data_IF_993295228212
#
_entry.id   IF_993295228212
#
_cell.length_a   1.000
_cell.length_b   1.000
_cell.length_c   1.000
_cell.angle_alpha   90.00
_cell.angle_beta   90.00
_cell.angle_gamma   90.00
#
_symmetry.space_group_name_H-M   'P 1'
#
loop_
_entity.id
_entity.type
_entity.pdbx_description
1 polymer ?
#
# COMPACT_ATOMS: atom_id res chain seq x y z
N UNK A 1 0.45 -11.74 -21.03
CA UNK A 1 -0.20 -10.76 -20.27
C UNK A 1 -1.40 -10.77 -19.70
N UNK A 2 -2.58 -11.59 -20.31
CA UNK A 2 -4.12 -11.86 -19.59
C UNK A 2 -3.50 -12.78 -17.77
N UNK A 3 -2.80 -13.39 -17.87
CA UNK A 3 -2.40 -14.10 -16.73
C UNK A 3 -2.15 -13.81 -15.33
N UNK A 4 -1.22 -12.83 -16.13
CA UNK A 4 -0.71 -11.33 -14.33
C UNK A 4 -2.58 -10.74 -14.10
N UNK A 5 -3.20 -10.45 -15.12
CA UNK A 5 -4.18 -10.13 -14.32
C UNK A 5 -4.71 -10.91 -13.77
N UNK A 6 -5.30 -12.00 -14.27
CA UNK A 6 -5.85 -13.55 -13.61
C UNK A 6 -5.66 -13.47 -12.66
N UNK A 7 -4.12 -13.90 -12.36
CA UNK A 7 -3.44 -13.79 -10.77
C UNK A 7 -3.89 -12.89 -10.07
N UNK A 8 -3.73 -11.69 -10.59
CA UNK A 8 -3.75 -9.88 -9.55
C UNK A 8 -5.85 -9.94 -8.99
N UNK A 9 -6.21 -10.45 -9.65
CA UNK A 9 -8.03 -10.54 -9.88
C UNK A 9 -8.36 -12.05 -8.81
N UNK A 10 -7.69 -12.92 -8.60
CA UNK A 10 -7.57 -13.96 -8.31
C UNK A 10 -7.34 -13.59 -6.60
N UNK A 11 -6.10 -13.06 -6.89
CA UNK A 11 -5.29 -12.68 -5.07
C UNK A 11 -6.65 -11.73 -5.09
N UNK A 12 -7.42 -10.82 -5.49
CA UNK A 12 -7.70 -9.70 -4.75
C UNK A 12 -9.00 -10.11 -4.26
N UNK A 13 -9.89 -11.16 -5.14
CA UNK A 13 -11.16 -12.36 -4.92
C UNK A 13 -10.62 -12.84 -3.29
N UNK A 14 -9.37 -13.53 -3.63
CA UNK A 14 -9.22 -14.29 -2.55
C UNK A 14 -8.77 -13.34 -0.87
N UNK A 15 -8.46 -12.37 -0.68
CA UNK A 15 -8.75 -11.27 0.09
C UNK A 15 -9.46 -11.23 0.48
N UNK A 16 -10.28 -10.65 -0.53
CA UNK A 16 -12.18 -9.85 -0.22
C UNK A 16 -12.98 -11.06 0.02
N UNK A 17 -12.92 -12.31 -0.77
CA UNK A 17 -14.15 -13.20 -0.32
C UNK A 17 -13.50 -14.10 0.64
N UNK A 18 -12.45 -14.18 0.65
CA UNK A 18 -11.76 -15.61 1.29
C UNK A 18 -12.34 -15.61 2.80
N UNK A 19 -11.84 -16.34 3.50
CA UNK A 19 -12.15 -15.73 5.51
C UNK A 19 -11.00 -14.87 6.10
N UNK A 20 -10.14 -13.94 5.06
CA UNK A 20 -8.86 -13.27 5.70
C UNK A 20 -9.98 -11.90 6.44
N UNK A 21 -10.69 -11.32 5.47
CA UNK A 21 -11.34 -10.11 6.45
C UNK A 21 -12.02 -10.63 7.95
N UNK A 22 -12.82 -11.77 7.79
CA UNK A 22 -12.97 -12.09 9.25
C UNK A 22 -12.13 -12.07 10.29
N UNK A 23 -10.94 -12.92 9.62
CA UNK A 23 -9.68 -13.09 11.21
C UNK A 23 -9.17 -12.10 10.99
N UNK A 24 -9.32 -11.06 9.97
CA UNK A 24 -8.63 -9.53 10.25
C UNK A 24 -9.33 -8.72 11.66
N UNK A 25 -10.71 -8.64 11.28
CA UNK A 25 -11.37 -8.45 12.35
C UNK A 25 -10.96 -7.93 13.71
N UNK A 26 -9.85 -9.37 14.09
CA UNK A 26 -9.35 -9.52 15.37
C UNK A 26 -7.84 -9.54 15.47
N UNK A 27 -7.36 -9.25 14.18
CA UNK A 27 -5.84 -8.96 14.04
C UNK A 27 -5.44 -8.00 13.50
N UNK A 28 -4.73 -6.96 13.79
CA UNK A 28 -3.40 -6.34 13.15
C UNK A 28 -2.81 -6.54 12.26
N UNK A 29 -2.24 -8.08 12.23
CA UNK A 29 -1.26 -8.28 11.54
C UNK A 29 -1.69 -9.22 10.19
N UNK A 30 -3.05 -9.43 10.37
CA UNK A 30 -3.33 -10.09 9.34
C UNK A 30 -4.36 -9.08 8.57
N UNK A 31 -4.56 -7.89 9.40
CA UNK A 31 -5.22 -6.92 8.56
C UNK A 31 -4.16 -5.76 7.09
N UNK A 32 -3.19 -6.38 8.03
CA UNK A 32 -2.21 -5.36 7.46
C UNK A 32 -1.71 -6.05 6.01
N UNK A 33 -1.74 -7.68 6.38
CA UNK A 33 -1.28 -8.43 5.23
C UNK A 33 -2.05 -8.25 4.19
N UNK A 34 -3.27 -8.13 4.53
CA UNK A 34 -4.98 -7.80 3.60
C UNK A 34 -4.82 -6.47 2.19
N UNK A 35 -4.26 -5.71 3.19
CA UNK A 35 -3.81 -4.13 2.88
C UNK A 35 -2.07 -4.24 1.81
N UNK A 36 -1.47 -4.70 2.14
CA UNK A 36 0.10 -5.43 1.38
C UNK A 36 -0.65 -6.17 -0.13
N UNK A 37 -1.53 -7.27 0.56
CA UNK A 37 -2.24 -7.99 -0.89
C UNK A 37 -2.61 -6.69 -1.55
N UNK A 38 -3.18 -5.85 -1.15
CA UNK A 38 -4.01 -5.15 -2.44
C UNK A 38 -3.52 -3.87 -2.87
N UNK A 39 -1.98 -3.38 -1.88
CA UNK A 39 -1.28 -3.12 -2.64
C UNK A 39 -0.04 -3.56 -3.76
N UNK A 40 0.09 -5.08 -3.55
CA UNK A 40 0.72 -5.74 -4.56
C UNK A 40 0.32 -6.25 -5.72
N UNK A 41 -1.23 -6.61 -5.42
CA UNK A 41 -2.18 -6.77 -6.72
C UNK A 41 -2.08 -5.11 -7.35
N UNK A 42 -2.03 -4.01 -7.09
CA UNK A 42 -2.40 -3.23 -8.29
C UNK A 42 -1.39 -3.20 -9.25
N UNK A 43 0.24 -3.04 -9.23
CA UNK A 43 0.81 -3.29 -10.63
C UNK A 43 0.80 -4.42 -11.09
N UNK A 44 -0.18 -5.44 -10.85
CA UNK A 44 0.11 -6.94 -11.51
C UNK A 44 -1.11 -6.22 -12.12
N UNK A 45 -2.48 -6.10 -12.12
CA UNK A 45 -4.13 -5.64 -12.34
C UNK A 45 -3.88 -4.53 -13.56
N UNK A 46 -2.91 -4.70 -13.92
CA UNK A 46 -2.81 -2.83 -14.91
C UNK A 46 -2.75 -2.03 -13.90
N UNK A 47 -1.55 -1.29 -13.36
CA UNK A 47 -1.78 -0.16 -12.98
C UNK A 47 -1.86 0.84 -14.31
N UNK A 48 -1.40 0.60 -15.38
CA UNK A 48 -0.93 2.11 -16.31
C UNK A 48 -1.78 2.17 -17.34
N UNK A 49 -2.94 1.82 -17.75
CA UNK A 49 -3.87 2.08 -18.91
C UNK A 49 -4.55 3.21 -18.71
N UNK A 50 -4.75 3.95 -17.59
CA UNK A 50 -6.05 4.80 -17.01
C UNK A 50 -4.84 6.40 -17.91
N UNK A 51 -6.05 6.44 -19.09
CA UNK A 51 -5.11 7.89 -19.58
C UNK A 51 -5.24 9.19 -18.72
N UNK A 52 -4.43 9.17 -17.42
CA UNK A 52 -4.12 10.54 -16.91
C UNK A 52 -3.73 11.29 -17.07
N UNK A 53 -3.12 12.49 -16.55
CA UNK A 53 -2.52 13.32 -17.51
C UNK A 53 -1.28 13.36 -16.94
N UNK A 54 0.04 13.47 -17.62
CA UNK A 54 1.09 13.34 -17.49
C UNK A 54 1.89 14.18 -17.04
N UNK A 55 3.33 14.49 -16.43
CA UNK A 55 3.77 15.79 -15.63
C UNK A 55 4.24 15.69 -14.33
N UNK A 56 4.82 16.65 -13.66
CA UNK A 56 5.14 17.27 -12.46
C UNK A 56 4.21 17.33 -12.20
N UNK A 57 3.46 18.05 -11.74
CA UNK A 57 1.77 18.14 -11.27
C UNK A 57 1.06 16.82 -11.28
N UNK A 58 1.16 16.06 -12.12
CA UNK A 58 -0.21 14.62 -11.81
C UNK A 58 0.59 14.07 -11.17
N UNK A 59 1.63 14.08 -11.78
CA UNK A 59 2.82 13.08 -10.39
C UNK A 59 2.90 13.18 -9.23
N UNK A 60 2.71 14.48 -9.06
CA UNK A 60 3.07 14.87 -7.12
C UNK A 60 1.28 14.78 -6.59
N UNK A 61 0.23 15.40 -7.16
CA UNK A 61 -0.96 15.27 -6.98
C UNK A 61 -1.62 13.56 -6.53
N UNK A 62 -0.68 12.45 -7.46
CA UNK A 62 -0.74 10.77 -7.47
C UNK A 62 -0.02 10.49 -6.11
N UNK A 63 0.80 11.13 -5.82
CA UNK A 63 1.82 10.67 -5.14
C UNK A 63 1.29 11.20 -3.23
N UNK A 64 0.57 12.56 -3.58
CA UNK A 64 -0.22 13.17 -2.09
C UNK A 64 -1.10 12.55 -2.06
N UNK A 65 -2.23 12.37 -3.03
CA UNK A 65 -3.14 11.51 -2.78
C UNK A 65 -3.12 10.14 -2.16
N UNK A 66 -2.27 9.35 -2.56
CA UNK A 66 -1.77 8.00 -1.55
C UNK A 66 -1.41 7.74 -0.86
N UNK A 67 -1.03 9.42 -0.34
CA UNK A 67 0.16 9.54 0.72
C UNK A 67 -1.18 9.89 1.94
N UNK A 68 -2.43 10.82 1.67
CA UNK A 68 -3.40 11.02 2.66
C UNK A 68 -4.43 9.93 2.76
N UNK A 69 -4.82 9.30 1.79
CA UNK A 69 -5.32 7.66 1.70
C UNK A 69 -5.03 6.75 2.80
N UNK A 70 -3.82 6.60 2.43
CA UNK A 70 -2.98 5.87 3.19
C UNK A 70 -3.04 5.69 4.99
N UNK A 71 -2.81 7.15 5.35
CA UNK A 71 -1.97 8.16 6.82
C UNK A 71 -3.69 8.15 6.88
N UNK A 72 -4.79 8.49 6.18
CA UNK A 72 -6.10 8.59 6.41
C UNK A 72 -6.47 7.70 6.91
N UNK A 73 -6.56 6.58 6.78
CA UNK A 73 -7.15 5.26 7.25
C UNK A 73 -6.58 4.48 8.43
N UNK A 74 -5.11 4.80 8.22
CA UNK A 74 -4.18 4.57 10.05
C UNK A 74 -4.44 5.34 10.97
N UNK A 75 -5.39 6.77 10.55
CA UNK A 75 -5.69 7.20 12.04
C UNK A 75 -6.74 6.24 13.53
N UNK A 76 -6.49 6.26 14.22
CA UNK A 76 -7.02 5.29 15.00
C UNK A 76 -9.15 5.57 14.84
N UNK A 77 -9.53 6.61 14.57
CA UNK A 77 -10.97 6.56 14.20
C UNK A 77 -11.48 5.49 12.98
N UNK A 78 -10.64 6.52 12.04
CA UNK A 78 -11.04 5.75 9.91
C UNK A 78 -10.56 3.99 10.03
N UNK A 79 -9.57 4.02 11.06
CA UNK A 79 -8.91 2.41 11.30
C UNK A 79 -10.29 1.75 12.09
N UNK A 80 -10.77 2.16 13.20
CA UNK A 80 -11.96 1.23 14.13
C UNK A 80 -13.16 1.49 13.31
N UNK A 81 -13.13 1.67 12.26
CA UNK A 81 -14.58 2.69 11.50
C UNK A 81 -14.15 1.06 10.41
N UNK A 82 -13.43 1.35 9.78
CA UNK A 82 -13.21 0.25 9.09
C UNK A 82 -12.87 -1.39 9.52
N UNK A 83 -12.88 -1.46 10.88
CA UNK A 83 -13.26 -2.80 11.35
C UNK A 83 -14.18 -3.34 11.92
N UNK A 84 -15.28 -2.21 12.75
CA UNK A 84 -16.55 -2.42 12.40
C UNK A 84 -17.52 -2.64 12.17
N UNK A 85 -17.31 -1.85 10.65
CA UNK A 85 -18.24 -2.08 9.89
C UNK A 85 -18.11 -2.08 8.26
N UNK A 86 -19.08 -3.11 7.37
CA UNK A 86 -18.58 -3.39 6.28
C UNK A 86 -18.32 -2.20 5.36
N UNK A 87 -19.27 -0.93 5.18
CA UNK A 87 -18.92 -0.27 4.62
C UNK A 87 -17.72 0.45 4.66
N UNK A 88 -16.93 0.72 6.17
CA UNK A 88 -15.96 1.62 6.81
C UNK A 88 -14.83 0.55 5.75
N UNK A 89 -14.91 -0.78 5.94
CA UNK A 89 -14.11 -1.97 5.12
C UNK A 89 -13.78 -2.06 3.90
N UNK A 90 -15.06 -1.85 3.28
CA UNK A 90 -14.90 -1.50 1.44
C UNK A 90 -14.64 -0.13 1.07
N UNK A 91 -14.77 1.06 1.87
CA UNK A 91 -14.19 2.30 0.91
C UNK A 91 -12.59 2.17 1.78
N UNK A 92 -11.96 1.58 2.45
CA UNK A 92 -11.15 1.62 3.23
C UNK A 92 -10.21 0.85 1.69
N UNK A 93 -10.31 -0.46 1.83
CA UNK A 93 -9.99 -1.44 0.56
C UNK A 93 -9.84 -1.24 -1.19
N UNK A 94 -11.07 -0.33 -1.22
CA UNK A 94 -11.05 0.22 -2.23
C UNK A 94 -10.81 1.86 -2.86
N UNK A 95 -10.39 2.17 -1.54
CA UNK A 95 -9.60 3.75 -1.89
C UNK A 95 -7.90 3.44 -2.09
N UNK A 96 -7.73 2.38 -0.96
CA UNK A 96 -6.51 1.58 -1.26
C UNK A 96 -5.67 1.28 -2.82
N UNK A 97 -7.18 0.71 -3.26
CA UNK A 97 -6.97 0.07 -4.99
C UNK A 97 -6.93 1.40 -5.86
N UNK A 98 -7.99 2.18 -5.35
CA UNK A 98 -8.15 3.21 -6.61
C UNK A 98 -6.78 4.55 -6.44
N UNK A 99 -6.35 4.77 -4.96
CA UNK A 99 -5.00 5.41 -5.08
C UNK A 99 -4.06 5.12 -5.56
N UNK A 100 -3.70 3.72 -5.51
CA UNK A 100 -2.74 2.65 -5.95
C UNK A 100 -2.97 3.12 -7.65
N UNK A 101 -4.09 2.77 -8.36
CA UNK A 101 -4.36 2.74 -9.48
C UNK A 101 -3.57 3.75 -10.26
N UNK A 102 -4.17 5.43 -9.44
CA UNK A 102 -3.87 6.12 -9.83
C UNK A 102 -2.31 6.89 -9.59
N UNK A 103 -1.77 6.54 -8.19
CA UNK A 103 -0.56 6.96 -8.26
C UNK A 103 0.68 5.92 -9.33
N UNK A 104 0.33 4.70 -9.72
CA UNK A 104 0.81 3.95 -11.02
C UNK A 104 0.98 4.82 -12.05
N UNK A 105 -0.67 5.18 -12.47
CA UNK A 105 -1.00 5.36 -13.49
C UNK A 105 0.15 6.42 -13.79
N UNK A 106 0.18 7.47 -12.81
CA UNK A 106 1.19 8.82 -12.99
C UNK A 106 2.49 8.43 -13.02
N UNK A 107 2.80 7.65 -12.37
CA UNK A 107 4.71 7.17 -12.54
C UNK A 107 5.18 6.60 -13.90
N UNK A 108 4.07 6.15 -14.55
CA UNK A 108 3.98 5.40 -15.81
C UNK A 108 4.32 6.75 -17.46
N UNK A 109 3.30 7.73 -17.12
CA UNK A 109 3.35 8.66 -17.50
C UNK A 109 4.93 9.50 -17.43
N UNK A 110 5.28 9.68 -16.19
CA UNK A 110 6.65 10.26 -15.88
C UNK A 110 8.09 9.77 -16.37
N UNK A 111 8.30 9.03 -17.18
CA UNK A 111 9.23 8.17 -17.37
C UNK A 111 10.21 7.59 -16.35
N UNK A 112 11.25 6.82 -16.76
CA UNK A 112 11.94 6.02 -15.75
C UNK A 112 12.02 7.17 -14.61
N UNK A 113 13.01 8.15 -14.37
CA UNK A 113 13.98 8.98 -13.13
C UNK A 113 12.71 9.87 -12.66
N UNK A 114 11.65 10.58 -13.09
CA UNK A 114 10.75 11.07 -11.80
C UNK A 114 9.95 10.04 -11.67
N UNK A 115 9.33 8.94 -12.13
CA UNK A 115 8.40 7.74 -11.80
C UNK A 115 9.35 6.84 -10.47
N UNK A 116 10.77 7.16 -10.79
CA UNK A 116 11.55 6.70 -9.53
C UNK A 116 11.89 7.50 -8.06
N UNK A 117 11.75 8.98 -8.30
CA UNK A 117 11.67 8.94 -7.48
C UNK A 117 10.67 9.12 -6.86
N UNK A 118 9.69 9.53 -7.30
CA UNK A 118 8.37 8.96 -6.73
C UNK A 118 7.43 7.91 -6.07
N UNK A 119 8.11 6.83 -6.65
CA UNK A 119 8.04 5.69 -5.83
C UNK A 119 8.99 5.42 -4.71
N UNK A 120 10.25 6.29 -4.73
CA UNK A 120 11.19 6.28 -3.69
C UNK A 120 10.20 6.91 -2.27
N UNK A 121 10.16 8.03 -2.41
CA UNK A 121 8.86 9.20 -2.19
C UNK A 121 7.71 8.45 -1.50
N UNK A 122 7.24 7.31 -1.75
CA UNK A 122 6.22 6.61 -1.68
C UNK A 122 6.99 5.50 -0.98
N UNK A 123 7.72 4.47 -0.90
CA UNK A 123 8.46 4.10 0.08
C UNK A 123 8.55 4.50 1.06
N UNK A 124 9.34 5.94 1.62
CA UNK A 124 9.89 6.46 3.09
C UNK A 124 8.77 6.92 3.82
N UNK A 125 6.90 7.61 2.65
CA UNK A 125 6.38 7.50 4.05
C UNK A 125 5.53 6.54 4.31
N UNK A 126 5.51 5.37 3.66
CA UNK A 126 4.78 3.95 4.54
C UNK A 126 6.10 3.51 5.16
N UNK A 127 7.41 3.84 5.28
CA UNK A 127 7.89 3.32 5.67
C UNK A 127 8.13 3.93 7.09
N UNK A 128 7.94 5.67 6.83
CA UNK A 128 7.43 6.11 8.29
C UNK A 128 6.47 6.25 8.73
N UNK A 129 5.03 5.87 8.02
CA UNK A 129 3.86 5.68 9.17
C UNK A 129 3.75 3.95 9.65
N UNK A 130 4.80 3.38 8.91
CA UNK A 130 5.03 2.08 9.85
C UNK A 130 5.27 2.00 11.13
N UNK A 131 6.81 2.58 10.92
CA UNK A 131 7.53 2.96 12.21
C UNK A 131 7.03 3.88 12.95
N UNK A 132 5.96 4.45 12.91
CA UNK A 132 5.25 5.25 13.96
C UNK A 132 4.38 4.59 14.44
N UNK A 133 3.76 3.64 13.91
CA UNK A 133 2.99 2.64 14.73
C UNK A 133 3.97 1.55 15.15
N UNK A 134 4.52 0.95 14.84
CA UNK A 134 5.54 0.10 14.90
C UNK A 134 6.54 0.41 16.10
N UNK A 135 6.76 1.38 16.32
CA UNK A 135 7.95 1.72 17.22
C UNK A 135 6.70 2.17 18.46
N UNK A 136 5.85 2.38 18.27
CA UNK A 136 4.81 3.07 19.78
C UNK A 136 5.08 1.91 20.97
N UNK A 137 5.30 2.80 21.87
CA UNK A 137 5.33 1.84 23.25
C UNK A 137 4.13 1.87 23.97
N UNK A 138 3.33 2.59 22.77
CA UNK A 138 1.63 2.37 24.18
C UNK A 138 0.55 1.74 22.57
N UNK A 139 -0.38 1.59 22.88
CA UNK A 139 -1.66 0.73 21.81
C UNK A 139 -2.63 2.47 21.16
N UNK A 140 -2.63 2.46 20.25
CA UNK A 140 -2.96 3.60 19.44
C UNK A 140 -4.26 3.21 19.04
N UNK A 141 -4.96 1.52 19.08
CA UNK A 141 -6.23 1.22 18.59
C UNK A 141 -6.87 1.03 20.05
N UNK A 142 -6.53 0.64 20.76
CA UNK A 142 -7.69 1.04 22.24
C UNK A 142 -7.71 -0.80 22.57
N UNK A 143 -7.00 -1.70 22.32
CA UNK A 143 -7.10 -3.25 22.90
C UNK A 143 -8.11 -3.65 22.20
N UNK A 144 -8.38 -3.78 21.18
CA UNK A 144 -9.44 -4.50 20.07
C UNK A 144 -9.12 -5.57 19.46
N UNK A 145 -7.14 -6.52 19.06
CA UNK A 145 -6.83 -6.76 18.30
C UNK A 145 -5.92 -7.56 19.57
N UNK A 146 -6.96 -8.65 20.62
CA UNK A 146 -5.61 -9.69 21.19
C UNK A 146 -6.07 -10.75 20.89
N UNK A 147 -5.10 -11.74 20.58
CA UNK A 147 -5.46 -13.16 21.20
C UNK A 147 -5.60 -14.15 19.89
N UNK A 148 -5.73 -13.21 18.37
CA UNK A 148 -5.99 -14.44 17.74
C UNK A 148 -4.68 -14.81 17.30
N UNK A 149 -3.49 -14.52 17.08
CA UNK A 149 -2.49 -14.94 16.68
C UNK A 149 -1.59 -15.28 18.60
N UNK A 150 -2.39 -15.33 19.42
CA UNK A 150 -1.40 -15.36 20.63
C UNK A 150 -0.72 -14.31 21.34
N UNK A 151 -1.05 -12.93 20.85
CA UNK A 151 0.05 -11.91 20.86
C UNK A 151 -1.09 -10.75 21.52
N UNK A 152 -0.40 -9.85 22.23
CA UNK A 152 -1.02 -8.81 22.98
C UNK A 152 -1.97 -7.67 22.01
N UNK A 153 -2.79 -6.83 21.81
CA UNK A 153 -2.91 -5.64 20.95
C UNK A 153 -1.53 -4.87 20.52
N UNK A 154 -1.11 -4.60 21.85
CA UNK A 154 0.06 -3.69 21.75
C UNK A 154 1.32 -4.85 20.67
N UNK A 155 1.77 -5.94 20.98
CA UNK A 155 2.55 -6.68 19.97
C UNK A 155 1.87 -6.71 18.83
N UNK A 156 0.41 -7.02 18.29
CA UNK A 156 -0.03 -7.19 16.99
C UNK A 156 0.19 -5.91 16.20
N UNK A 157 0.12 -4.88 16.70
CA UNK A 157 -0.11 -3.18 16.39
C UNK A 157 1.87 -2.74 16.18
N UNK A 158 2.57 -3.79 16.85
CA UNK A 158 3.82 -3.30 16.63
C UNK A 158 4.58 -4.63 14.88
N UNK A 159 4.11 -5.50 15.54
CA UNK A 159 4.46 -5.95 14.04
C UNK A 159 3.54 -5.80 12.82
N UNK A 160 2.64 -5.05 12.90
CA UNK A 160 1.67 -5.01 11.91
C UNK A 160 2.22 -3.55 11.32
N UNK A 161 2.95 -3.20 12.19
CA UNK A 161 3.70 -1.48 11.99
C UNK A 161 5.04 -1.91 11.12
N UNK A 162 5.81 -2.84 11.75
CA UNK A 162 6.52 -3.45 11.16
C UNK A 162 6.64 -3.96 9.65
N UNK A 163 5.36 -4.92 9.39
CA UNK A 163 5.00 -5.66 8.26
C UNK A 163 4.89 -4.06 7.41
N UNK A 164 4.37 -2.75 7.64
CA UNK A 164 4.17 -2.07 6.99
C UNK A 164 5.18 -1.26 6.32
N UNK A 165 6.08 -0.90 7.45
CA UNK A 165 7.30 -0.61 6.84
C UNK A 165 8.20 -1.23 6.19
N UNK A 166 8.76 -2.62 6.77
CA UNK A 166 9.38 -3.24 5.65
C UNK A 166 8.82 -3.53 4.52
N UNK A 167 7.87 -4.72 4.32
CA UNK A 167 6.95 -5.42 3.51
C UNK A 167 6.33 -4.19 2.54
N UNK A 168 5.46 -3.10 3.15
CA UNK A 168 4.75 -2.07 2.10
C UNK A 168 6.40 -0.94 1.27
N UNK A 169 7.16 -1.24 2.56
CA UNK A 169 8.77 -0.30 1.98
C UNK A 169 8.98 -0.79 0.85
N UNK A 170 9.25 -2.23 0.82
CA UNK A 170 10.42 -3.15 0.11
C UNK A 170 9.02 -3.53 -1.45
N UNK A 171 8.34 -3.20 -1.42
CA UNK A 171 7.21 -3.05 -2.94
C UNK A 171 7.60 -2.19 -3.72
N UNK A 172 7.52 -0.88 -3.29
CA UNK A 172 7.64 0.28 -3.92
C UNK A 172 8.84 0.68 -4.13
N UNK A 173 10.11 0.32 -2.90
CA UNK A 173 11.22 0.16 -3.07
C UNK A 173 11.96 -0.82 -4.56
N UNK A 174 12.24 -1.31 -4.23
CA UNK A 174 11.93 -2.39 -5.61
C UNK A 174 11.46 -2.13 -6.80
N UNK A 175 10.40 -1.43 -7.28
CA UNK A 175 10.12 -0.87 -8.78
C UNK A 175 10.55 0.58 -8.53
N UNK A 176 10.81 1.27 -7.84
CA UNK A 176 11.97 2.53 -7.88
C UNK A 176 13.36 1.80 -8.48
N UNK A 177 13.93 1.43 -7.99
CA UNK A 177 15.60 1.62 -8.20
C UNK A 177 15.32 0.47 -9.47
N UNK A 178 14.18 -0.35 -9.70
CA UNK A 178 14.30 -0.94 -11.45
C UNK A 178 14.12 0.37 -12.56
N UNK A 179 13.47 1.22 -11.98
CA UNK A 179 12.85 2.53 -13.06
C UNK A 179 14.25 3.30 -12.84
N UNK A 180 14.68 3.11 -11.59
CA UNK A 180 16.30 4.25 -12.09
C UNK A 180 17.65 3.52 -12.44
N UNK A 181 17.35 2.53 -12.44
CA UNK A 181 18.70 1.51 -13.05
C UNK A 181 18.77 1.83 -14.81
N UNK A 182 16.92 1.64 -15.15
CA UNK A 182 16.79 1.16 -16.46
C UNK A 182 17.13 2.77 -16.94
N UNK A 183 16.72 3.92 -16.35
CA UNK A 183 17.13 4.97 -17.00
C UNK A 183 18.42 5.12 -17.25
N UNK A 184 19.21 5.40 -16.07
CA UNK A 184 19.96 5.43 -15.88
C UNK A 184 21.38 4.96 -17.05
N UNK A 185 21.09 3.27 -17.46
CA UNK A 185 21.35 2.83 -18.63
C UNK A 185 21.77 3.36 -19.98
N UNK A 186 20.34 3.99 -20.12
CA UNK A 186 19.85 4.42 -21.37
C UNK A 186 20.42 5.74 -21.23
N UNK A 187 21.17 6.71 -20.63
CA UNK A 187 21.70 7.76 -20.60
C UNK A 187 23.64 7.16 -21.03
N UNK A 188 23.74 6.39 -20.44
CA UNK A 188 25.41 5.64 -20.37
C UNK A 188 25.27 5.59 -22.00
N UNK A 189 24.09 4.57 -22.19
CA UNK A 189 24.00 4.21 -23.79
C UNK A 189 24.61 5.64 -25.15
N UNK A 190 23.74 6.95 -24.32
CA UNK A 190 23.38 8.00 -25.25
C UNK A 190 24.86 8.92 -25.47
N UNK A 191 25.38 8.35 -24.05
CA UNK A 191 26.96 9.17 -24.42
C UNK A 191 28.65 8.77 -25.17
#
# INVERSE_FOLDING_TARGET
MLTRRVLALALLAALWLGPLPVLATGSMVLHMVLHLGVTLAVPLLWGPRIALPAGAMALTLGAVAEMVVVWGWHLPGPHLWARFTTMGFALEQLSFLGAGMALWATVRGAGGFGGGIVLLATTMHMTLLGALIGLSPRDLYGGICAGHLGLTALQEQQVAGALMAGGGGAIYLVAALSRLGSALKLEETRA
#
